data_IF_744822712399
#
_entry.id   IF_744822712399
#
_cell.length_a   1.000
_cell.length_b   1.000
_cell.length_c   1.000
_cell.angle_alpha   90.00
_cell.angle_beta   90.00
_cell.angle_gamma   90.00
#
_symmetry.space_group_name_H-M   'P 1'
#
loop_
_entity.id
_entity.type
_entity.pdbx_description
1 polymer ?
#
# COMPACT_ATOMS: atom_id res chain seq x y z
N UNK A 1 -58.13 -0.08 7.60
CA UNK A 1 -57.41 -0.70 7.39
C UNK A 1 -56.14 0.04 6.39
N UNK A 2 -57.37 0.92 5.07
CA UNK A 2 -56.12 1.47 4.19
C UNK A 2 -55.75 2.54 4.86
N UNK A 3 -56.26 3.21 5.82
CA UNK A 3 -55.60 4.55 6.33
C UNK A 3 -54.71 4.42 7.81
N UNK A 4 -54.73 3.10 7.91
CA UNK A 4 -53.76 3.18 8.96
C UNK A 4 -52.28 2.35 8.52
N UNK A 5 -52.54 1.46 7.09
CA UNK A 5 -51.23 1.23 5.91
C UNK A 5 -50.57 2.70 5.16
N UNK A 6 -51.41 4.27 4.86
CA UNK A 6 -50.68 4.98 4.16
C UNK A 6 -50.07 6.24 5.29
N UNK A 7 -50.68 5.56 6.74
CA UNK A 7 -49.64 6.69 7.98
C UNK A 7 -48.35 5.79 8.15
N UNK A 8 -48.20 4.24 8.13
CA UNK A 8 -47.47 3.69 8.39
C UNK A 8 -46.46 3.80 7.50
N UNK A 9 -46.80 3.85 5.84
CA UNK A 9 -46.39 4.18 4.79
C UNK A 9 -45.07 5.52 4.56
N UNK A 10 -46.01 6.86 4.75
CA UNK A 10 -45.81 7.79 4.85
C UNK A 10 -44.81 8.38 6.05
N UNK A 11 -44.76 7.15 7.39
CA UNK A 11 -43.36 7.58 8.29
C UNK A 11 -42.09 6.88 7.99
N UNK A 12 -42.38 5.67 7.34
CA UNK A 12 -40.83 4.92 6.38
C UNK A 12 -40.81 5.87 5.91
N UNK A 13 -41.35 6.13 4.92
CA UNK A 13 -40.77 7.71 3.61
C UNK A 13 -40.28 8.44 4.89
N UNK A 14 -40.65 9.52 5.52
CA UNK A 14 -39.91 10.44 6.40
C UNK A 14 -38.67 9.93 6.93
N UNK A 15 -38.44 8.84 6.82
CA UNK A 15 -36.87 7.71 7.75
C UNK A 15 -35.97 7.97 7.17
N UNK A 16 -36.23 7.64 5.42
CA UNK A 16 -35.37 7.64 4.52
C UNK A 16 -34.73 9.03 4.05
N UNK A 17 -35.30 10.17 4.35
CA UNK A 17 -34.40 11.54 3.65
C UNK A 17 -33.73 12.00 4.91
N UNK A 18 -33.36 11.60 5.71
CA UNK A 18 -32.06 12.81 6.28
C UNK A 18 -31.01 12.33 5.32
N UNK A 19 -30.78 13.50 4.70
CA UNK A 19 -29.47 13.92 3.71
C UNK A 19 -28.85 13.90 4.67
N UNK A 20 -27.87 12.90 4.56
CA UNK A 20 -26.24 12.81 5.60
C UNK A 20 -25.75 13.76 5.44
N UNK A 21 -25.42 14.80 6.89
CA UNK A 21 -25.05 15.69 7.42
C UNK A 21 -23.72 15.82 5.89
N UNK A 22 -24.42 16.96 5.29
CA UNK A 22 -23.18 17.35 4.15
C UNK A 22 -22.37 18.27 4.83
N UNK A 23 -20.99 17.99 5.62
CA UNK A 23 -20.04 18.61 6.13
C UNK A 23 -19.43 19.75 5.34
N UNK A 24 -20.25 20.32 4.51
CA UNK A 24 -19.74 21.87 3.80
C UNK A 24 -19.58 23.17 4.44
N UNK A 25 -19.50 22.93 5.74
CA UNK A 25 -18.33 23.87 6.60
C UNK A 25 -17.04 22.98 6.92
N UNK A 26 -16.40 23.96 6.30
CA UNK A 26 -14.52 23.63 7.07
C UNK A 26 -14.64 23.65 8.06
N UNK A 27 -13.97 22.40 8.49
CA UNK A 27 -13.80 22.77 9.99
C UNK A 27 -12.10 23.47 10.88
N UNK A 28 -12.18 24.35 9.28
CA UNK A 28 -11.03 25.34 10.09
C UNK A 28 -11.17 26.35 9.58
N UNK A 29 -10.07 27.43 10.69
CA UNK A 29 -10.74 28.82 10.35
C UNK A 29 -9.67 29.54 9.27
N UNK A 30 -10.30 30.45 8.83
CA UNK A 30 -9.16 31.14 7.74
C UNK A 30 -8.00 31.50 7.81
N UNK A 31 -7.92 31.52 8.81
CA UNK A 31 -6.28 31.86 9.23
C UNK A 31 -5.24 30.53 9.14
N UNK A 32 -6.11 29.14 9.58
CA UNK A 32 -5.81 27.89 9.35
C UNK A 32 -5.64 27.69 7.98
N UNK A 33 -6.42 27.75 7.17
CA UNK A 33 -6.38 27.68 5.58
C UNK A 33 -5.84 28.24 4.59
N UNK A 34 -5.15 29.81 5.75
CA UNK A 34 -4.10 30.52 5.02
C UNK A 34 -2.45 30.13 5.45
N UNK A 35 -2.51 29.72 6.61
CA UNK A 35 -1.34 29.59 7.28
C UNK A 35 -1.09 27.73 6.54
N UNK A 36 -1.98 26.87 6.23
CA UNK A 36 -1.64 25.54 5.32
C UNK A 36 -1.37 25.94 3.80
N UNK A 37 -1.82 27.37 3.15
CA UNK A 37 -1.00 27.73 2.01
C UNK A 37 -0.13 28.17 2.30
N UNK A 38 0.35 28.77 2.94
CA UNK A 38 1.78 29.54 3.24
C UNK A 38 2.74 28.02 3.49
N UNK A 39 2.69 27.02 3.82
CA UNK A 39 3.02 25.83 4.15
C UNK A 39 3.57 25.01 2.67
N UNK A 40 2.25 24.85 2.27
CA UNK A 40 2.45 23.90 1.10
C UNK A 40 2.98 24.73 0.09
N UNK A 41 3.09 26.06 0.25
CA UNK A 41 3.79 26.89 -0.75
C UNK A 41 5.02 27.40 -0.66
N UNK A 42 5.93 26.79 0.81
CA UNK A 42 6.73 27.14 1.11
C UNK A 42 7.92 25.67 0.43
N UNK A 43 8.88 26.08 -0.62
CA UNK A 43 9.64 24.99 -0.82
C UNK A 43 11.23 24.72 -0.68
N UNK A 44 11.25 25.23 0.53
CA UNK A 44 13.13 25.17 1.71
C UNK A 44 12.08 24.24 2.48
N UNK A 45 11.03 23.82 2.56
CA UNK A 45 10.83 22.26 3.49
C UNK A 45 10.36 21.40 2.57
N UNK A 46 10.49 20.26 3.26
CA UNK A 46 9.30 18.92 2.64
C UNK A 46 8.88 17.84 3.67
N UNK A 47 7.32 17.77 3.28
CA UNK A 47 6.53 17.40 4.56
C UNK A 47 5.91 15.76 3.70
N UNK A 48 5.83 15.02 4.11
CA UNK A 48 5.50 13.42 3.54
C UNK A 48 4.93 12.62 5.30
N UNK A 49 4.18 11.87 4.69
CA UNK A 49 3.47 10.91 5.81
C UNK A 49 4.80 10.68 6.18
N UNK A 50 4.31 10.07 7.66
CA UNK A 50 5.47 9.15 7.85
C UNK A 50 5.12 7.87 7.71
N UNK A 51 6.24 6.82 7.83
CA UNK A 51 6.24 5.37 7.16
C UNK A 51 4.89 4.49 8.13
N UNK A 52 4.98 4.82 9.65
CA UNK A 52 4.52 4.63 10.93
C UNK A 52 3.77 5.70 11.92
N UNK A 53 2.83 5.18 12.09
CA UNK A 53 1.82 5.82 12.77
C UNK A 53 1.16 6.62 11.72
N UNK A 54 0.18 7.41 12.45
CA UNK A 54 -0.83 8.41 11.47
C UNK A 54 -0.11 10.17 11.67
N UNK A 55 1.14 9.72 11.66
CA UNK A 55 2.37 11.28 12.07
C UNK A 55 2.75 11.67 10.20
N UNK A 56 3.44 12.84 10.70
CA UNK A 56 3.99 13.45 9.14
C UNK A 56 5.04 14.14 9.61
N UNK A 57 6.26 13.49 8.60
CA UNK A 57 7.18 14.33 8.61
C UNK A 57 7.93 15.56 7.96
N UNK A 58 8.53 16.49 8.85
CA UNK A 58 8.86 17.72 8.26
C UNK A 58 10.12 17.77 8.67
N UNK A 59 11.02 18.11 7.39
CA UNK A 59 12.18 17.91 7.11
C UNK A 59 12.78 19.69 6.06
N UNK A 60 13.95 19.99 6.65
CA UNK A 60 14.48 20.97 5.51
C UNK A 60 15.44 20.36 4.60
N UNK A 61 14.46 20.60 3.06
CA UNK A 61 14.86 20.25 1.54
C UNK A 61 16.14 20.39 1.59
N UNK A 62 17.71 20.81 1.88
CA UNK A 62 18.61 20.28 2.24
C UNK A 62 19.44 19.52 2.82
N UNK A 63 18.62 19.33 3.68
CA UNK A 63 18.99 17.86 4.58
C UNK A 63 18.32 16.46 3.84
N UNK A 64 17.35 17.00 3.77
CA UNK A 64 16.46 16.00 3.20
C UNK A 64 16.86 15.39 1.73
N UNK A 65 17.62 16.40 0.92
CA UNK A 65 18.55 15.94 -0.54
C UNK A 65 20.04 15.43 0.04
N UNK A 66 19.99 16.52 0.76
CA UNK A 66 21.75 15.76 1.61
C UNK A 66 21.69 14.02 2.08
N UNK A 67 20.83 13.54 2.69
CA UNK A 67 20.42 12.62 3.19
C UNK A 67 20.07 11.63 2.31
N UNK A 68 19.29 11.71 1.25
CA UNK A 68 18.93 10.75 0.22
C UNK A 68 19.98 10.17 -0.81
N UNK A 69 21.29 11.82 -0.83
CA UNK A 69 22.57 11.50 -1.73
C UNK A 69 23.61 10.64 -1.03
N UNK A 70 23.53 10.87 0.47
CA UNK A 70 24.36 10.03 1.24
C UNK A 70 24.08 8.23 1.32
N UNK A 71 22.57 8.33 1.21
CA UNK A 71 22.27 6.77 1.17
C UNK A 71 22.53 6.35 -0.49
N UNK A 72 22.54 6.93 -0.94
CA UNK A 72 22.86 6.66 -2.53
C UNK A 72 23.70 6.41 -3.02
N UNK A 73 24.73 7.13 -2.78
CA UNK A 73 25.92 6.91 -2.60
C UNK A 73 27.08 5.82 -1.52
N UNK A 74 26.41 4.95 -1.38
CA UNK A 74 26.99 3.79 -0.19
C UNK A 74 27.21 2.74 -1.54
N UNK A 75 28.22 2.67 -1.62
CA UNK A 75 28.65 1.61 -2.65
C UNK A 75 28.76 -0.14 -2.14
N UNK A 76 28.45 -0.08 -0.68
CA UNK A 76 28.32 -1.35 0.02
C UNK A 76 26.65 -2.04 0.13
N UNK A 77 26.30 -1.15 -0.63
CA UNK A 77 24.74 -1.56 -0.56
C UNK A 77 23.92 -1.34 -2.01
N UNK A 78 24.52 -0.20 -2.78
CA UNK A 78 24.34 0.31 -4.18
C UNK A 78 25.34 0.14 -5.21
N UNK A 79 24.82 -0.21 -6.20
CA UNK A 79 26.06 0.27 -7.46
C UNK A 79 24.96 0.85 -8.25
N UNK A 80 26.03 1.88 -9.17
CA UNK A 80 25.34 2.80 -9.98
C UNK A 80 24.91 1.80 -11.50
N UNK A 81 23.74 1.80 -12.13
CA UNK A 81 23.83 1.32 -13.22
C UNK A 81 23.95 2.00 -14.55
N UNK A 82 24.60 1.41 -15.84
CA UNK A 82 25.23 2.39 -16.54
C UNK A 82 23.55 2.48 -17.68
N UNK A 83 22.88 1.53 -17.99
CA UNK A 83 21.75 1.79 -18.34
C UNK A 83 20.44 0.99 -17.53
N UNK A 84 18.94 1.58 -18.50
CA UNK A 84 18.14 0.58 -16.97
C UNK A 84 17.95 -0.84 -17.98
N UNK A 85 17.47 -1.57 -16.55
CA UNK A 85 17.50 -3.04 -17.26
C UNK A 85 16.46 -3.80 -18.18
N UNK A 86 15.73 -2.83 -17.52
CA UNK A 86 13.86 -2.98 -18.39
C UNK A 86 13.85 -3.18 -19.79
N UNK A 87 14.91 -2.55 -20.41
CA UNK A 87 15.00 -2.93 -21.80
C UNK A 87 15.38 -3.76 -22.47
N UNK A 88 16.09 -5.04 -21.35
CA UNK A 88 16.65 -6.53 -21.85
C UNK A 88 15.32 -7.33 -21.20
N UNK A 89 14.91 -7.29 -19.75
CA UNK A 89 14.01 -8.06 -19.13
C UNK A 89 12.41 -7.87 -19.70
N UNK A 90 12.29 -6.76 -20.28
CA UNK A 90 10.88 -6.30 -21.30
C UNK A 90 10.66 -7.73 -22.42
N UNK A 91 11.44 -7.49 -22.94
CA UNK A 91 11.85 -8.95 -24.63
C UNK A 91 11.45 -10.44 -23.86
N UNK A 92 12.41 -10.56 -22.46
CA UNK A 92 12.79 -11.89 -22.53
C UNK A 92 11.25 -12.33 -21.75
N UNK A 93 10.74 -11.21 -20.97
CA UNK A 93 9.52 -11.85 -20.09
C UNK A 93 8.40 -12.02 -21.58
N UNK A 94 8.11 -10.92 -22.42
CA UNK A 94 7.09 -11.49 -23.60
C UNK A 94 7.41 -12.75 -24.61
N UNK A 95 9.03 -13.02 -24.64
CA UNK A 95 9.54 -14.19 -25.25
C UNK A 95 8.76 -15.29 -24.64
N UNK A 96 9.10 -15.48 -23.27
CA UNK A 96 8.34 -16.51 -21.89
C UNK A 96 6.91 -16.77 -22.21
N UNK A 97 5.89 -15.60 -22.01
CA UNK A 97 4.92 -15.44 -22.09
C UNK A 97 4.08 -16.33 -23.35
N UNK A 98 5.09 -15.39 -24.91
CA UNK A 98 4.53 -15.96 -25.98
C UNK A 98 4.23 -17.33 -26.25
N UNK A 99 5.65 -18.04 -25.42
CA UNK A 99 6.29 -19.78 -25.25
C UNK A 99 4.90 -20.35 -24.54
N UNK A 100 4.84 -19.54 -23.60
CA UNK A 100 3.78 -20.35 -22.42
C UNK A 100 2.52 -20.19 -23.32
N UNK A 101 1.65 -19.36 -24.04
CA UNK A 101 0.70 -18.59 -25.03
C UNK A 101 0.66 -20.30 -25.97
N UNK A 102 1.19 -20.39 -26.71
CA UNK A 102 1.90 -20.89 -27.39
C UNK A 102 2.04 -22.52 -27.30
N UNK A 103 2.08 -23.31 -25.94
CA UNK A 103 2.00 -24.01 -25.23
C UNK A 103 0.84 -24.59 -24.87
N UNK A 104 -0.29 -23.41 -24.61
CA UNK A 104 -1.50 -23.34 -24.48
C UNK A 104 -1.38 -23.40 -22.70
N UNK A 105 -0.48 -23.02 -21.92
CA UNK A 105 -0.48 -23.10 -20.97
C UNK A 105 -1.13 -22.22 -20.05
N UNK A 106 -0.97 -21.06 -20.88
CA UNK A 106 -2.36 -19.33 -20.56
C UNK A 106 -3.30 -19.55 -22.05
N UNK A 107 -4.31 -18.49 -21.38
CA UNK A 107 -4.80 -18.33 -22.42
C UNK A 107 -5.03 -16.80 -22.82
N UNK A 108 -5.67 -16.32 -23.62
CA UNK A 108 -4.96 -14.64 -24.27
C UNK A 108 -5.68 -13.79 -23.17
N UNK A 109 -6.53 -14.00 -22.19
CA UNK A 109 -6.51 -12.73 -20.88
C UNK A 109 -5.76 -12.91 -19.82
N UNK A 110 -5.09 -14.37 -19.70
CA UNK A 110 -3.99 -14.31 -18.70
C UNK A 110 -2.85 -13.84 -19.49
N UNK A 111 -2.51 -13.93 -20.50
CA UNK A 111 -1.47 -13.21 -21.47
C UNK A 111 -1.54 -12.20 -21.21
N UNK A 112 -2.62 -10.89 -21.58
CA UNK A 112 -2.66 -10.00 -21.56
C UNK A 112 -2.61 -9.37 -20.01
N UNK A 113 -3.40 -9.69 -19.00
CA UNK A 113 -3.09 -9.16 -17.81
C UNK A 113 -1.33 -9.79 -17.55
N UNK A 114 -0.41 -10.45 -17.61
CA UNK A 114 0.79 -10.66 -17.13
C UNK A 114 1.50 -9.97 -18.45
N UNK A 115 1.54 -9.46 -19.11
CA UNK A 115 2.34 -8.46 -19.52
C UNK A 115 2.19 -7.80 -19.07
N UNK A 116 3.39 -6.86 -18.31
CA UNK A 116 3.53 -5.64 -17.35
C UNK A 116 3.38 -4.70 -18.47
N UNK A 117 4.01 -3.11 -17.74
CA UNK A 117 3.95 -2.21 -18.47
C UNK A 117 5.42 -2.26 -19.40
N UNK A 118 5.24 -1.67 -20.55
CA UNK A 118 6.78 -1.32 -21.30
C UNK A 118 7.58 -0.50 -21.18
N UNK A 119 6.93 0.57 -19.76
CA UNK A 119 7.95 1.55 -19.32
C UNK A 119 7.34 1.24 -17.67
N UNK A 120 8.69 0.74 -17.05
CA UNK A 120 8.41 0.63 -15.50
C UNK A 120 8.25 1.86 -14.94
N UNK A 121 7.45 2.37 -13.63
CA UNK A 121 7.46 3.14 -13.12
C UNK A 121 8.63 3.29 -11.73
N UNK A 122 9.29 4.69 -11.99
CA UNK A 122 10.36 4.82 -11.43
C UNK A 122 10.06 4.51 -10.13
N UNK A 123 11.17 3.93 -9.06
CA UNK A 123 10.12 3.68 -7.47
C UNK A 123 9.98 4.97 -6.96
N UNK A 124 9.73 4.99 -6.47
CA UNK A 124 9.10 6.54 -5.66
C UNK A 124 9.79 6.04 -4.37
N UNK A 125 10.59 6.83 -4.12
CA UNK A 125 11.54 6.80 -2.92
C UNK A 125 10.86 7.59 -1.74
N UNK A 126 9.80 6.57 -1.12
CA UNK A 126 9.31 7.15 0.24
C UNK A 126 10.43 7.43 1.01
N UNK A 127 10.62 8.15 1.63
CA UNK A 127 11.60 8.67 2.89
C UNK A 127 11.24 8.81 3.89
N UNK A 128 11.41 7.92 4.72
CA UNK A 128 10.87 8.47 6.17
C UNK A 128 11.22 7.09 7.05
N UNK A 129 11.66 6.65 8.16
CA UNK A 129 12.51 8.04 8.78
C UNK A 129 14.11 8.03 8.69
N UNK A 130 14.87 8.89 9.23
CA UNK A 130 16.30 9.29 8.75
C UNK A 130 16.86 7.76 7.90
N UNK A 131 16.79 8.14 6.92
CA UNK A 131 17.49 6.99 5.54
C UNK A 131 17.13 5.28 6.13
N UNK A 132 15.37 5.63 5.61
CA UNK A 132 15.23 4.21 4.69
C UNK A 132 14.64 4.20 3.46
N UNK A 133 15.75 3.53 2.58
CA UNK A 133 15.29 3.78 0.95
C UNK A 133 14.42 2.57 0.97
N UNK A 134 12.82 2.96 0.54
CA UNK A 134 12.37 2.06 0.18
C UNK A 134 11.85 1.67 -1.70
N UNK A 135 12.35 0.65 -2.21
CA UNK A 135 12.52 0.71 -3.44
C UNK A 135 11.48 -0.34 -3.79
N UNK A 136 10.20 0.29 -4.24
CA UNK A 136 8.83 0.05 -5.06
C UNK A 136 9.20 -0.55 -6.66
N UNK A 137 8.98 -1.99 -6.59
CA UNK A 137 8.82 -2.14 -7.81
C UNK A 137 7.48 -2.57 -8.15
N UNK A 138 6.43 -1.52 -8.44
CA UNK A 138 4.93 -1.51 -8.51
C UNK A 138 5.03 -1.36 -9.86
N UNK A 139 3.89 -1.73 -10.61
CA UNK A 139 3.80 -1.91 -11.46
C UNK A 139 5.15 -1.36 -13.25
N UNK A 140 5.83 -2.44 -12.39
CA UNK A 140 7.22 -3.24 -13.06
C UNK A 140 6.35 -4.30 -14.26
N UNK A 141 7.30 -4.77 -14.70
CA UNK A 141 7.69 -5.31 -16.06
C UNK A 141 7.54 -7.34 -15.93
N UNK A 142 7.35 -7.57 -14.22
CA UNK A 142 7.08 -8.44 -14.10
C UNK A 142 6.04 -8.69 -12.65
N UNK A 143 5.46 -7.32 -12.52
CA UNK A 143 4.93 -6.78 -11.27
C UNK A 143 3.56 -7.50 -11.50
N UNK A 144 3.06 -8.09 -12.49
CA UNK A 144 1.87 -8.75 -12.76
C UNK A 144 2.02 -9.97 -12.69
N UNK A 145 2.60 -10.92 -13.33
CA UNK A 145 3.22 -11.82 -13.02
C UNK A 145 4.05 -12.46 -11.58
N UNK A 146 4.20 -11.32 -10.92
CA UNK A 146 4.66 -11.49 -9.75
C UNK A 146 3.19 -11.93 -8.69
N UNK A 147 2.63 -10.90 -9.04
CA UNK A 147 1.12 -10.84 -8.32
C UNK A 147 0.52 -12.20 -8.58
N UNK A 148 0.33 -12.36 -10.05
CA UNK A 148 -0.12 -13.94 -10.41
C UNK A 148 0.02 -15.09 -9.70
N UNK A 149 1.23 -15.15 -9.45
CA UNK A 149 2.12 -16.51 -9.09
C UNK A 149 1.59 -16.34 -7.37
N UNK A 150 1.97 -14.74 -7.03
CA UNK A 150 1.52 -14.75 -5.04
C UNK A 150 0.25 -15.16 -5.46
N UNK A 151 -0.95 -14.44 -6.02
CA UNK A 151 -2.51 -15.11 -5.97
C UNK A 151 -2.68 -16.84 -5.57
N UNK A 152 -1.80 -17.64 -6.14
CA UNK A 152 -2.08 -19.55 -5.93
C UNK A 152 -0.83 -19.47 -5.18
N UNK A 153 0.03 -18.86 -4.66
CA UNK A 153 1.27 -19.50 -3.66
C UNK A 153 0.64 -19.30 -2.65
N UNK A 154 -0.17 -18.25 -1.92
CA UNK A 154 -0.42 -17.84 -0.95
C UNK A 154 -1.49 -18.38 -0.07
N UNK A 155 -2.77 -19.22 -1.14
CA UNK A 155 -3.28 -20.30 0.09
C UNK A 155 -2.52 -20.86 0.58
N UNK A 156 -1.33 -21.61 -0.36
CA UNK A 156 0.05 -22.89 -0.05
C UNK A 156 0.41 -22.52 1.39
N UNK A 157 0.76 -21.66 1.53
CA UNK A 157 1.95 -20.87 2.67
C UNK A 157 1.15 -21.12 4.11
N UNK A 158 0.03 -21.26 4.22
CA UNK A 158 -0.64 -21.25 5.47
C UNK A 158 -1.13 -22.38 6.00
N UNK A 159 -0.75 -23.41 5.28
CA UNK A 159 -0.94 -24.90 5.27
C UNK A 159 0.50 -25.50 5.93
N UNK A 160 1.77 -24.92 5.88
CA UNK A 160 3.14 -24.82 6.56
C UNK A 160 3.21 -24.64 7.77
N UNK A 161 3.20 -25.69 8.88
CA UNK A 161 3.51 -25.17 10.31
C UNK A 161 4.62 -24.29 11.18
N UNK A 162 5.95 -23.15 9.88
CA UNK A 162 6.74 -22.45 9.64
C UNK A 162 6.13 -21.34 9.47
N UNK A 163 4.92 -20.89 8.84
CA UNK A 163 4.27 -20.07 8.66
C UNK A 163 3.90 -19.24 9.82
N UNK A 164 4.78 -17.89 10.02
CA UNK A 164 4.50 -17.27 11.13
C UNK A 164 3.47 -16.07 10.31
N UNK A 165 2.36 -16.09 10.74
CA UNK A 165 1.31 -14.69 10.56
C UNK A 165 1.83 -13.53 10.89
N UNK A 166 1.87 -12.33 9.90
CA UNK A 166 2.12 -11.32 10.26
C UNK A 166 0.71 -11.30 11.08
N UNK A 167 0.94 -11.04 12.77
CA UNK A 167 -0.08 -10.20 13.67
C UNK A 167 -0.04 -8.95 13.70
N UNK A 168 -0.43 -7.91 12.58
CA UNK A 168 -0.90 -7.02 12.65
C UNK A 168 -2.12 -6.91 12.61
N UNK A 169 -2.69 -6.25 13.71
CA UNK A 169 -4.34 -5.97 13.93
C UNK A 169 -5.30 -6.02 12.92
N UNK A 170 -5.53 -6.59 12.03
CA UNK A 170 -7.40 -6.38 11.60
C UNK A 170 -8.00 -7.29 12.53
N UNK A 171 -8.34 -6.11 13.77
CA UNK A 171 -9.55 -6.29 14.64
C UNK A 171 -10.76 -5.98 13.75
N UNK A 172 -11.15 -6.83 12.89
CA UNK A 172 -12.75 -6.31 12.58
C UNK A 172 -13.48 -8.28 12.41
N UNK A 173 -14.57 -7.95 13.94
CA UNK A 173 -14.27 -9.76 14.03
C UNK A 173 -15.59 -10.19 13.06
N UNK A 174 -15.24 -11.29 13.13
CA UNK A 174 -16.27 -12.87 13.61
C UNK A 174 -15.56 -13.53 14.58
N UNK A 175 -16.81 -13.55 15.58
CA UNK A 175 -16.64 -14.41 16.55
C UNK A 175 -16.98 -16.21 15.46
N UNK A 176 -15.66 -16.85 16.37
CA UNK A 176 -16.14 -17.68 17.14
C UNK A 176 -14.89 -18.30 17.70
N UNK A 177 -13.99 -18.21 19.12
CA UNK A 177 -13.02 -19.15 19.46
C UNK A 177 -13.35 -19.55 20.88
N UNK A 178 -13.57 -20.47 21.01
CA UNK A 178 -13.86 -21.14 22.57
C UNK A 178 -12.00 -21.77 22.42
N UNK A 179 -11.82 -21.17 23.83
CA UNK A 179 -10.40 -21.24 24.64
C UNK A 179 -10.60 -22.40 25.51
N UNK A 180 -9.78 -23.27 25.05
CA UNK A 180 -9.51 -23.98 26.72
C UNK A 180 -7.44 -24.18 26.87
N UNK A 181 -7.81 -23.77 28.17
CA UNK A 181 -6.69 -23.04 28.70
C UNK A 181 -5.16 -24.01 28.33
N UNK A 182 -3.88 -23.38 28.21
CA UNK A 182 -2.58 -24.43 28.72
C UNK A 182 -1.91 -22.89 29.16
N UNK A 183 -1.87 -22.28 30.28
CA UNK A 183 -0.44 -21.88 30.72
C UNK A 183 0.39 -22.28 30.39
N UNK A 184 1.81 -21.55 30.43
CA UNK A 184 2.98 -21.00 31.70
C UNK A 184 3.75 -19.83 30.79
N UNK A 185 4.04 -19.01 31.93
CA UNK A 185 5.00 -18.06 32.26
C UNK A 185 6.23 -18.65 31.27
N UNK A 186 6.29 -17.51 30.73
CA UNK A 186 8.40 -17.73 31.07
C UNK A 186 8.12 -15.73 30.59
N UNK A 187 8.82 -14.86 31.17
CA UNK A 187 9.36 -13.68 30.50
C UNK A 187 10.40 -13.35 29.83
N UNK A 188 10.22 -12.99 28.62
CA UNK A 188 11.72 -12.16 27.98
C UNK A 188 10.95 -11.09 27.53
N UNK A 189 11.58 -10.17 27.89
CA UNK A 189 11.36 -8.61 26.93
C UNK A 189 12.36 -8.57 25.77
N UNK A 190 11.92 -8.58 24.76
CA UNK A 190 12.78 -8.71 23.51
C UNK A 190 12.62 -7.06 23.25
N UNK A 191 13.59 -6.23 23.25
CA UNK A 191 13.67 -4.51 22.63
C UNK A 191 14.12 -5.39 21.40
N UNK A 192 13.50 -4.84 20.52
CA UNK A 192 13.24 -4.61 18.53
C UNK A 192 13.94 -3.57 18.31
N UNK A 193 15.25 -3.70 17.91
CA UNK A 193 15.60 -2.12 17.05
C UNK A 193 14.77 -2.53 15.51
#
# INVERSE_FOLDING_TARGET
MEQQQQVEEAELISLHEDPLPCWTKSNLSKFENEALRQLSENNDIVIKPADKGSAVVLMDRKDYLWEGHRQLSDQNYYTKLDRPIYKDTIPLVNKILLSLYNKKFINHKQMSYLQGNNEPRMPSLTVSPPGRPIVSDCESETYRTAEYIDYYLNPLSIFFPSFLSPQIGLHLGQSTYNWTHRTHNTHSIGLFF
#
